data_IF_075025300161
#
_entry.id   IF_075025300161
#
_cell.length_a   1.000
_cell.length_b   1.000
_cell.length_c   1.000
_cell.angle_alpha   90.00
_cell.angle_beta   90.00
_cell.angle_gamma   90.00
#
_symmetry.space_group_name_H-M   'P 1'
#
loop_
_entity.id
_entity.type
_entity.pdbx_description
1 polymer ?
#
# COMPACT_ATOMS: atom_id res chain seq x y z
N UNK A 1 -14.32 5.37 -3.97
CA UNK A 1 -12.86 6.16 -2.69
C UNK A 1 -11.74 5.66 -2.62
N UNK A 2 -10.59 6.17 -2.00
CA UNK A 2 -9.06 5.77 -1.94
C UNK A 2 -8.92 5.62 -0.81
N UNK A 3 -8.19 4.16 -0.48
CA UNK A 3 -7.89 3.36 0.51
C UNK A 3 -6.44 3.43 0.56
N UNK A 4 -5.76 4.27 0.92
CA UNK A 4 -4.32 4.97 0.47
C UNK A 4 -4.23 5.83 2.25
N UNK A 5 -2.96 5.05 2.78
CA UNK A 5 -2.20 5.96 4.05
C UNK A 5 -1.51 7.21 4.03
N UNK A 6 -0.59 7.02 2.99
CA UNK A 6 1.19 7.68 3.04
C UNK A 6 0.87 8.14 1.62
N UNK A 7 -0.14 9.18 1.25
CA UNK A 7 -0.13 10.17 0.28
C UNK A 7 0.09 9.58 -0.89
N UNK A 8 -0.28 8.68 -1.42
CA UNK A 8 -0.07 8.01 -2.89
C UNK A 8 -1.81 8.12 -3.29
N UNK A 9 -2.48 8.62 -2.95
CA UNK A 9 -3.80 9.34 -3.18
C UNK A 9 -3.50 10.29 -4.16
N UNK A 10 -2.50 11.53 -3.98
CA UNK A 10 -2.33 12.13 -4.36
C UNK A 10 -1.61 12.10 -5.86
N UNK A 11 -0.82 10.51 -6.43
CA UNK A 11 -0.67 10.32 -7.50
C UNK A 11 -1.82 9.61 -8.07
N UNK A 12 -2.54 8.95 -7.32
CA UNK A 12 -3.15 8.14 -8.21
C UNK A 12 -4.79 9.22 -8.40
N UNK A 13 -5.23 10.05 -7.15
CA UNK A 13 -6.49 10.63 -7.64
C UNK A 13 -6.66 11.35 -9.09
N UNK A 14 -5.34 12.23 -9.48
CA UNK A 14 -5.39 13.50 -10.76
C UNK A 14 -5.80 12.58 -11.78
N UNK A 15 -4.59 10.89 -11.94
CA UNK A 15 -4.94 10.26 -13.11
C UNK A 15 -6.60 9.24 -13.18
N UNK A 16 -7.28 8.81 -12.30
CA UNK A 16 -8.27 8.60 -12.04
C UNK A 16 -9.64 9.22 -12.82
N UNK A 17 -9.47 11.22 -12.11
CA UNK A 17 -10.58 12.05 -12.59
C UNK A 17 -10.13 12.22 -13.52
N UNK A 18 -8.80 12.52 -14.63
CA UNK A 18 -8.69 12.89 -15.89
C UNK A 18 -8.74 11.81 -16.80
N UNK A 19 -8.62 10.50 -16.55
CA UNK A 19 -8.50 9.12 -17.57
C UNK A 19 -10.25 8.40 -17.56
N UNK A 20 -10.64 8.15 -16.17
CA UNK A 20 -11.96 7.58 -16.05
C UNK A 20 -13.07 8.46 -15.82
N UNK A 21 -13.20 9.62 -15.09
CA UNK A 21 -13.66 11.08 -14.88
C UNK A 21 -14.35 10.60 -13.50
N UNK A 22 -13.70 9.75 -12.72
CA UNK A 22 -14.08 9.78 -11.48
C UNK A 22 -14.06 11.05 -10.44
N UNK A 23 -14.63 11.05 -9.25
CA UNK A 23 -14.77 11.52 -8.18
C UNK A 23 -14.36 10.99 -7.09
N UNK A 24 -12.86 11.45 -6.33
CA UNK A 24 -12.28 10.50 -5.62
C UNK A 24 -12.50 11.16 -4.11
N UNK A 25 -12.52 10.15 -3.43
CA UNK A 25 -12.99 10.80 -1.88
C UNK A 25 -11.54 9.66 -1.04
N UNK A 26 -11.00 10.87 -0.08
CA UNK A 26 -9.65 9.57 0.35
C UNK A 26 -10.48 9.64 1.29
N UNK A 27 -10.27 8.10 2.02
CA UNK A 27 -10.50 7.39 2.99
C UNK A 27 -9.36 7.84 4.38
N UNK A 28 -9.54 9.38 4.97
CA UNK A 28 -8.71 9.39 5.77
C UNK A 28 -9.00 8.94 7.30
N UNK A 29 -9.70 8.65 8.07
CA UNK A 29 -10.13 8.45 9.12
C UNK A 29 -10.31 6.41 9.43
N UNK A 30 -9.92 5.98 8.59
CA UNK A 30 -9.62 4.65 8.90
C UNK A 30 -7.86 3.75 9.34
N UNK A 31 -7.72 3.11 9.72
CA UNK A 31 -6.60 2.50 10.60
C UNK A 31 -6.55 1.21 9.40
N UNK A 32 -5.61 1.39 8.51
CA UNK A 32 -5.22 0.18 7.48
C UNK A 32 -4.07 -0.59 8.31
N UNK A 33 -3.78 0.18 9.72
CA UNK A 33 -2.49 -0.76 10.23
C UNK A 33 -3.31 -2.02 10.66
N UNK A 34 -4.17 -2.10 10.58
CA UNK A 34 -4.91 -3.86 10.99
C UNK A 34 -4.97 -4.56 9.96
N UNK A 35 -4.50 -4.06 9.05
CA UNK A 35 -4.39 -4.77 7.21
C UNK A 35 -2.55 -5.92 7.78
N UNK A 36 -1.40 -5.28 8.60
CA UNK A 36 -0.47 -5.35 8.89
C UNK A 36 -0.10 -4.09 8.57
N UNK A 37 1.36 -4.04 9.44
CA UNK A 37 1.58 -2.79 9.87
C UNK A 37 3.76 -2.94 8.92
N UNK A 38 4.24 -1.97 8.63
CA UNK A 38 5.70 -1.96 7.97
C UNK A 38 6.45 -2.02 9.07
N UNK A 39 5.67 -1.62 10.37
CA UNK A 39 7.08 -1.38 11.76
C UNK A 39 6.58 -2.91 12.79
N UNK A 40 6.08 -3.89 12.23
CA UNK A 40 5.66 -5.11 12.52
C UNK A 40 5.00 -5.25 13.59
N UNK A 41 4.81 -4.22 14.17
CA UNK A 41 3.64 -4.05 15.67
C UNK A 41 2.41 -4.99 15.59
N UNK A 42 1.84 -4.93 14.28
CA UNK A 42 0.48 -6.05 13.91
C UNK A 42 1.25 -6.89 12.26
N UNK A 43 1.29 -7.70 12.78
CA UNK A 43 1.99 -9.02 11.84
C UNK A 43 1.16 -8.88 10.31
N UNK A 44 1.29 -9.22 9.32
CA UNK A 44 0.87 -9.60 8.00
C UNK A 44 0.80 -11.01 8.08
N UNK A 45 -0.94 -11.05 8.16
CA UNK A 45 -1.64 -12.58 8.35
C UNK A 45 -2.03 -13.02 7.09
N UNK A 46 -1.71 -11.92 5.65
CA UNK A 46 -1.73 -12.48 4.31
C UNK A 46 -1.05 -11.78 3.43
N UNK A 47 -1.12 -12.03 1.79
CA UNK A 47 -0.24 -11.34 1.22
C UNK A 47 -0.39 -9.71 0.95
N UNK A 48 0.95 -9.51 -0.15
CA UNK A 48 0.41 -7.80 -0.53
C UNK A 48 -1.12 -7.57 -1.15
N UNK A 49 -1.45 -8.98 -1.58
CA UNK A 49 -3.04 -8.81 -1.93
C UNK A 49 -4.24 -8.86 -0.90
N UNK A 50 -3.95 -9.79 -0.23
CA UNK A 50 -4.81 -9.58 1.09
C UNK A 50 -5.10 -8.66 1.81
N UNK A 51 -4.05 -7.47 1.96
CA UNK A 51 -4.00 -6.25 2.46
C UNK A 51 -4.54 -5.41 1.70
N UNK A 52 -4.74 -5.84 0.78
CA UNK A 52 -5.44 -4.32 -0.43
C UNK A 52 -6.91 -4.91 -0.61
N UNK A 53 -7.52 -5.98 -0.30
CA UNK A 53 -8.63 -6.47 -0.46
C UNK A 53 -9.20 -5.99 0.95
N UNK A 54 -8.47 -6.04 2.18
CA UNK A 54 -9.36 -5.45 3.29
C UNK A 54 -9.44 -4.35 3.86
N UNK A 55 -8.22 -3.46 2.96
CA UNK A 55 -8.69 -2.10 2.71
C UNK A 55 -9.88 -1.74 1.64
N UNK A 56 -10.05 -2.63 0.56
CA UNK A 56 -11.26 -2.49 0.20
C UNK A 56 -12.34 -2.70 0.28
N UNK A 57 -12.34 -3.40 1.12
CA UNK A 57 -13.18 -3.80 1.83
C UNK A 57 -14.19 -2.54 2.86
N UNK A 58 -13.12 -2.59 3.71
CA UNK A 58 -13.32 -1.05 4.79
C UNK A 58 -13.58 0.02 3.53
N UNK A 59 -13.16 0.56 2.75
CA UNK A 59 -13.37 1.69 1.78
C UNK A 59 -15.10 1.38 1.61
N UNK A 60 -15.06 -0.10 0.98
CA UNK A 60 -16.98 -0.04 0.76
C UNK A 60 -17.57 -0.07 1.73
N UNK A 61 -17.55 -0.68 3.03
CA UNK A 61 -18.11 -0.64 4.68
C UNK A 61 -18.59 1.14 4.88
N UNK A 62 -17.31 1.74 5.02
CA UNK A 62 -17.27 3.65 4.88
C UNK A 62 -17.89 4.62 3.89
N UNK A 63 -18.26 3.94 2.62
CA UNK A 63 -18.95 4.91 1.74
C UNK A 63 -19.56 3.67 0.76
N UNK A 64 -21.03 3.46 2.00
CA UNK A 64 -21.92 2.38 1.18
C UNK A 64 -22.11 2.54 -0.24
N UNK A 65 -22.01 4.12 -0.54
CA UNK A 65 -22.32 5.11 -2.03
C UNK A 65 -21.27 4.18 -2.87
N UNK A 66 -19.86 4.37 -2.64
CA UNK A 66 -18.73 4.12 -3.45
C UNK A 66 -18.93 3.16 -4.64
N UNK A 67 -18.99 3.51 -5.76
CA UNK A 67 -19.15 2.34 -6.83
C UNK A 67 -17.86 1.80 -7.15
N UNK A 68 -17.04 2.13 -6.55
CA UNK A 68 -15.39 1.83 -6.87
C UNK A 68 -14.42 2.07 -6.26
N UNK A 69 -13.74 1.25 -5.34
CA UNK A 69 -12.69 1.33 -4.45
C UNK A 69 -11.19 0.88 -4.84
N UNK A 70 -10.07 2.13 -4.10
CA UNK A 70 -8.90 1.47 -4.66
C UNK A 70 -8.21 1.57 -3.76
N UNK A 71 -6.96 0.86 -3.39
CA UNK A 71 -6.50 0.16 -2.42
C UNK A 71 -4.52 0.13 -3.26
N UNK A 72 -3.21 0.49 -2.27
CA UNK A 72 -1.91 0.63 -2.95
C UNK A 72 -1.35 -0.31 -1.56
N UNK A 73 -0.44 -1.17 -2.22
CA UNK A 73 -0.12 -2.13 -0.57
C UNK A 73 1.83 -2.28 -1.54
N UNK A 74 2.44 -1.48 -1.02
CA UNK A 74 3.58 -1.76 -1.10
C UNK A 74 4.37 -2.99 -0.30
N UNK A 75 5.44 -3.92 -0.86
CA UNK A 75 6.44 -4.56 -0.27
C UNK A 75 7.45 -5.10 -0.62
N UNK A 76 8.12 -5.58 0.30
CA UNK A 76 10.02 -6.15 0.19
C UNK A 76 9.72 -7.50 0.06
N UNK A 77 10.01 -8.12 -0.89
CA UNK A 77 10.28 -9.49 -1.05
C UNK A 77 11.75 -10.16 -0.92
N UNK A 78 12.25 -11.22 -0.67
CA UNK A 78 13.38 -11.90 -1.18
C UNK A 78 13.20 -12.24 -2.64
N UNK A 79 14.20 -11.24 -3.47
CA UNK A 79 14.49 -11.91 -4.45
C UNK A 79 15.99 -12.69 -4.76
N UNK A 80 16.32 -13.71 -4.81
CA UNK A 80 17.01 -15.00 -4.76
C UNK A 80 18.75 -14.06 -4.87
N UNK A 81 19.08 -12.78 -4.99
CA UNK A 81 20.78 -12.10 -4.85
C UNK A 81 20.03 -10.64 -4.23
N UNK A 82 19.14 -9.75 -4.29
CA UNK A 82 18.75 -8.58 -3.89
C UNK A 82 17.23 -8.18 -3.65
N UNK A 83 16.98 -7.40 -2.39
CA UNK A 83 15.75 -7.16 -1.88
C UNK A 83 14.76 -6.36 -3.35
N UNK A 84 13.79 -6.51 -3.80
CA UNK A 84 12.99 -6.25 -4.89
C UNK A 84 12.04 -5.77 -3.95
N UNK A 85 11.76 -4.24 -4.63
CA UNK A 85 10.36 -3.35 -3.77
C UNK A 85 9.22 -3.84 -4.93
N UNK A 86 7.92 -3.79 -4.38
CA UNK A 86 6.98 -4.31 -5.13
C UNK A 86 5.74 -3.82 -4.71
N UNK A 87 4.98 -2.67 -5.53
CA UNK A 87 3.53 -2.38 -5.64
C UNK A 87 2.94 -2.56 -6.19
N UNK A 88 1.36 -2.89 -5.37
CA UNK A 88 0.04 -2.94 -5.74
C UNK A 88 -0.68 -1.91 -5.64
N UNK A 89 -1.28 -1.56 -6.95
CA UNK A 89 -2.51 -0.74 -6.90
C UNK A 89 -3.83 -1.92 -7.81
N UNK A 90 -4.70 -2.32 -6.54
CA UNK A 90 -6.13 -2.42 -6.93
C UNK A 90 -6.92 -1.72 -6.76
N UNK A 91 -7.95 -2.06 -8.14
CA UNK A 91 -9.49 -1.15 -8.14
C UNK A 91 -10.18 -2.44 -8.65
N UNK A 92 -11.34 -2.31 -7.64
CA UNK A 92 -12.42 -2.79 -7.54
C UNK A 92 -14.20 -2.06 -7.72
N UNK A 93 -14.41 -2.80 -8.73
CA UNK A 93 -16.06 -1.91 -9.08
C UNK A 93 -17.26 -2.96 -8.06
N UNK A 94 -17.38 -2.44 -7.55
CA UNK A 94 -18.81 -2.57 -6.70
C UNK A 94 -19.70 -3.46 -7.37
N UNK A 95 -20.37 -3.13 -8.08
CA UNK A 95 -21.52 -3.51 -8.89
C UNK A 95 -21.15 -4.99 -9.55
N UNK A 96 -20.30 -5.17 -10.67
CA UNK A 96 -19.20 -6.21 -11.18
C UNK A 96 -18.79 -7.18 -10.32
N UNK A 97 -18.32 -6.51 -9.01
CA UNK A 97 -17.43 -7.43 -8.80
C UNK A 97 -15.83 -7.28 -9.79
N UNK A 98 -15.73 -6.50 -10.29
CA UNK A 98 -15.07 -6.30 -11.45
C UNK A 98 -13.39 -6.14 -10.68
N UNK A 99 -11.81 -6.74 -10.93
CA UNK A 99 -10.94 -6.48 -10.01
C UNK A 99 -9.98 -6.40 -11.03
N UNK A 100 -9.13 -5.60 -10.64
CA UNK A 100 -8.38 -5.20 -11.64
C UNK A 100 -6.92 -4.89 -10.79
N UNK A 101 -5.97 -5.36 -10.69
CA UNK A 101 -4.54 -5.18 -10.04
C UNK A 101 -3.25 -5.03 -10.99
N UNK A 102 -3.01 -3.86 -11.19
CA UNK A 102 -1.58 -3.26 -11.50
C UNK A 102 -0.79 -3.70 -10.82
N UNK A 103 0.68 -3.75 -10.96
CA UNK A 103 1.51 -4.66 -10.41
C UNK A 103 2.61 -3.61 -11.02
N UNK A 104 3.91 -3.45 -10.09
CA UNK A 104 4.91 -2.70 -10.55
C UNK A 104 6.17 -3.02 -9.66
N UNK A 105 7.42 -3.61 -10.22
CA UNK A 105 8.58 -4.17 -9.28
C UNK A 105 9.47 -3.59 -9.94
N UNK A 106 10.52 -2.99 -8.81
CA UNK A 106 12.04 -2.34 -8.81
C UNK A 106 12.98 -2.65 -7.62
N UNK A 107 13.83 -2.77 -8.33
CA UNK A 107 15.51 -3.14 -7.75
C UNK A 107 16.00 -1.57 -7.67
N UNK A 108 15.77 -0.60 -7.97
CA UNK A 108 15.62 0.94 -7.27
C UNK A 108 15.24 1.50 -6.10
N UNK A 109 14.95 0.48 -5.09
CA UNK A 109 14.21 0.77 -3.67
C UNK A 109 14.84 0.79 -2.71
N UNK A 110 14.98 2.15 -2.38
CA UNK A 110 16.04 2.90 -0.93
C UNK A 110 15.75 1.78 -0.19
N UNK A 111 16.41 0.40 -0.07
CA UNK A 111 15.82 -0.34 0.91
C UNK A 111 17.75 -1.05 1.67
N UNK A 112 18.08 -0.91 2.37
CA UNK A 112 19.42 -1.38 3.27
C UNK A 112 18.48 -2.36 4.37
N UNK A 113 19.69 -3.17 4.81
CA UNK A 113 19.43 -3.42 6.10
C UNK A 113 20.75 -3.86 6.98
N UNK A 114 20.89 -4.12 8.37
CA UNK A 114 21.91 -4.43 8.86
C UNK A 114 21.58 -4.84 10.50
N UNK A 115 22.34 -5.80 10.79
CA UNK A 115 21.96 -6.58 11.95
C UNK A 115 22.92 -6.06 13.00
N UNK A 116 22.61 -5.48 14.13
CA UNK A 116 23.37 -4.79 14.76
C UNK A 116 23.20 -4.98 16.73
N UNK A 117 24.47 -5.08 16.77
CA UNK A 117 24.35 -5.48 18.41
C UNK A 117 24.00 -4.10 19.27
N UNK A 118 23.28 -3.13 19.27
CA UNK A 118 23.20 -2.26 20.37
C UNK A 118 22.52 -1.24 19.61
N UNK A 119 22.07 -0.18 20.37
CA UNK A 119 21.55 1.24 20.17
C UNK A 119 22.45 2.17 18.70
N UNK A 120 23.29 2.21 19.42
CA UNK A 120 24.70 3.46 18.64
C UNK A 120 24.55 2.75 17.35
N UNK A 121 25.04 1.49 17.06
CA UNK A 121 25.24 1.08 15.15
C UNK A 121 23.99 1.34 14.64
N UNK A 122 22.39 1.30 15.45
CA UNK A 122 21.08 1.04 14.68
C UNK A 122 21.13 2.76 14.43
N UNK A 123 21.34 3.79 15.09
CA UNK A 123 21.34 5.19 15.05
C UNK A 123 21.98 5.35 13.88
N UNK A 124 23.43 4.97 13.66
CA UNK A 124 24.07 5.12 12.50
C UNK A 124 24.01 4.85 11.63
N UNK A 125 23.64 3.56 11.79
CA UNK A 125 22.67 2.66 10.57
C UNK A 125 21.31 3.88 9.83
N UNK A 126 20.90 4.28 10.49
CA UNK A 126 19.67 5.31 10.15
C UNK A 126 19.84 6.43 9.62
N UNK A 127 20.79 7.21 10.06
CA UNK A 127 21.65 8.38 9.40
C UNK A 127 22.01 8.00 8.19
N UNK A 128 22.50 6.92 7.68
CA UNK A 128 22.98 6.80 6.13
C UNK A 128 21.94 6.72 5.68
N UNK A 129 20.64 6.25 6.00
CA UNK A 129 19.23 5.75 5.23
C UNK A 129 18.43 7.33 5.39
N UNK A 130 18.94 8.36 5.92
CA UNK A 130 18.47 9.65 5.53
C UNK A 130 18.63 10.07 3.95
#
# INVERSE_FOLDING_TARGET
MIATMRGEERAISPLLTEALGLDCIVLTSFDTDRFGTFTREIERTGTQLDAALGKIAAAFEHGPNARVAIASEGSFGPHPWLPLGRELVLLVVRQTGLELAGHDATLDAHFAHCIVDGPAPALAFAERMR
#
